data_IF_140222368486
#
_entry.id   IF_140222368486
#
_cell.length_a   1.000
_cell.length_b   1.000
_cell.length_c   1.000
_cell.angle_alpha   90.00
_cell.angle_beta   90.00
_cell.angle_gamma   90.00
#
_symmetry.space_group_name_H-M   'P 1'
#
loop_
_entity.id
_entity.type
_entity.pdbx_description
1 polymer ?
#
# COMPACT_ATOMS: atom_id res chain seq x y z
N UNK A 1 -14.28 11.78 -1.80
CA UNK A 1 -14.90 10.76 -0.37
C UNK A 1 -14.31 11.13 1.10
N UNK A 2 -15.52 11.42 1.83
CA UNK A 2 -15.15 12.39 3.18
C UNK A 2 -14.36 11.02 4.04
N UNK A 3 -14.14 9.83 4.22
CA UNK A 3 -13.34 8.92 5.02
C UNK A 3 -12.28 8.36 4.16
N UNK A 4 -11.99 8.77 2.93
CA UNK A 4 -10.83 8.31 2.42
C UNK A 4 -11.39 7.43 1.40
N UNK A 5 -12.31 6.94 1.12
CA UNK A 5 -12.63 4.97 0.19
C UNK A 5 -12.99 6.09 -1.01
N UNK A 6 -12.54 5.18 -1.93
CA UNK A 6 -12.85 4.92 -3.56
C UNK A 6 -14.23 3.90 -3.38
N UNK A 7 -15.58 4.32 -3.61
CA UNK A 7 -16.21 3.69 -3.65
C UNK A 7 -17.22 3.39 -4.71
N UNK A 8 -16.58 3.76 -6.27
CA UNK A 8 -16.97 3.73 -7.34
C UNK A 8 -16.75 2.55 -8.02
N UNK A 9 -17.56 1.62 -8.59
CA UNK A 9 -17.20 0.73 -8.75
C UNK A 9 -15.72 0.40 -9.81
N UNK A 10 -15.17 1.86 -10.41
CA UNK A 10 -14.19 1.45 -11.00
C UNK A 10 -13.74 3.44 -10.97
N UNK A 11 -12.62 3.51 -9.94
CA UNK A 11 -12.50 5.06 -10.37
C UNK A 11 -10.66 4.89 -11.09
N UNK A 12 -10.80 6.11 -11.91
CA UNK A 12 -9.81 6.37 -12.70
C UNK A 12 -9.27 7.63 -12.59
N UNK A 13 -7.89 7.23 -12.78
CA UNK A 13 -7.20 8.53 -12.78
C UNK A 13 -6.05 8.76 -14.16
N UNK A 14 -6.07 9.52 -15.09
CA UNK A 14 -5.99 10.06 -15.92
C UNK A 14 -4.61 10.67 -16.29
N UNK A 15 -3.76 10.58 -16.63
CA UNK A 15 -2.83 11.33 -17.08
C UNK A 15 -2.88 12.54 -17.28
N UNK A 16 -3.65 13.37 -17.39
CA UNK A 16 -3.76 15.04 -17.79
C UNK A 16 -4.14 15.62 -16.38
N UNK A 17 -4.21 15.18 -15.24
CA UNK A 17 -4.26 15.34 -13.73
C UNK A 17 -3.29 15.49 -13.11
N UNK A 18 -2.68 16.27 -12.22
CA UNK A 18 -2.19 15.76 -10.61
C UNK A 18 -3.03 15.31 -9.74
N UNK A 19 -2.80 14.23 -9.51
CA UNK A 19 -4.23 14.02 -8.15
C UNK A 19 -2.96 14.33 -7.08
N UNK A 20 -3.67 14.29 -5.70
CA UNK A 20 -3.18 15.08 -4.33
C UNK A 20 -4.14 13.86 -3.77
N UNK A 21 -3.11 13.15 -2.77
CA UNK A 21 -3.64 11.75 -1.63
C UNK A 21 -3.71 13.02 -0.13
N UNK A 22 -4.65 13.28 -0.10
CA UNK A 22 -4.97 14.09 0.90
C UNK A 22 -4.81 13.68 2.79
N UNK A 23 -4.91 12.32 2.51
CA UNK A 23 -5.29 11.91 3.52
C UNK A 23 -4.97 9.87 3.12
N UNK A 24 -5.47 8.94 4.34
CA UNK A 24 -5.54 7.59 3.54
C UNK A 24 -6.43 7.14 2.95
N UNK A 25 -6.18 7.09 1.59
CA UNK A 25 -6.88 6.54 0.38
C UNK A 25 -6.93 5.38 0.58
N UNK A 26 -8.49 4.82 0.61
CA UNK A 26 -8.53 3.27 0.19
C UNK A 26 -9.81 2.71 -0.99
N UNK A 27 -8.97 1.89 -1.65
CA UNK A 27 -9.81 1.45 -3.12
C UNK A 27 -10.63 0.36 -2.09
N UNK A 28 -11.89 0.68 -1.97
CA UNK A 28 -12.29 -0.21 -1.11
C UNK A 28 -13.20 -1.81 -1.62
N UNK A 29 -13.24 -2.55 -0.80
CA UNK A 29 -13.88 -3.91 -0.95
C UNK A 29 -14.88 -4.52 -2.38
N UNK A 30 -13.86 -4.59 -3.60
CA UNK A 30 -14.72 -5.46 -4.99
C UNK A 30 -14.30 -4.18 -5.69
N UNK A 31 -14.25 -3.09 -5.20
CA UNK A 31 -13.53 -2.18 -5.87
C UNK A 31 -12.16 -2.02 -7.08
N UNK A 32 -12.27 -1.00 -8.14
CA UNK A 32 -10.99 -1.24 -8.99
C UNK A 32 -10.85 0.40 -8.71
N UNK A 33 -9.37 0.42 -8.65
CA UNK A 33 -8.51 1.56 -8.92
C UNK A 33 -7.75 1.40 -10.47
N UNK A 34 -8.48 2.12 -11.63
CA UNK A 34 -7.46 2.24 -12.64
C UNK A 34 -6.35 3.19 -12.93
N UNK A 35 -5.16 3.46 -12.81
CA UNK A 35 -3.67 4.29 -13.09
C UNK A 35 -3.85 4.52 -14.46
N UNK A 36 -3.58 5.64 -15.19
CA UNK A 36 -3.46 5.76 -16.47
C UNK A 36 -2.08 5.76 -16.74
N UNK A 37 -1.16 4.98 -17.72
CA UNK A 37 0.54 5.29 -18.09
C UNK A 37 0.71 7.16 -17.83
N UNK A 38 1.45 7.79 -17.59
CA UNK A 38 1.93 8.72 -16.82
C UNK A 38 1.09 9.66 -16.16
N UNK A 39 0.43 8.62 -15.42
CA UNK A 39 -0.10 10.05 -14.10
C UNK A 39 0.30 10.00 -13.48
N UNK A 40 0.44 11.57 -12.47
CA UNK A 40 1.27 11.93 -11.33
C UNK A 40 0.63 11.68 -10.20
N UNK A 41 0.69 11.50 -9.33
CA UNK A 41 0.30 11.12 -8.11
C UNK A 41 0.99 11.54 -6.79
N UNK A 42 0.43 12.90 -5.68
CA UNK A 42 1.41 12.88 -5.06
C UNK A 42 0.93 12.71 -3.30
N UNK A 43 1.41 12.46 -2.49
CA UNK A 43 1.17 12.03 -1.13
C UNK A 43 1.49 13.59 -0.38
N UNK A 44 0.22 13.90 0.64
CA UNK A 44 0.82 15.49 0.97
C UNK A 44 1.57 15.04 2.20
N UNK A 45 2.21 15.71 2.57
CA UNK A 45 3.30 15.44 3.87
C UNK A 45 2.50 16.28 5.09
N UNK A 46 2.50 15.74 6.34
CA UNK A 46 1.47 16.00 7.28
C UNK A 46 2.72 15.91 8.56
N UNK A 47 2.24 16.75 9.58
CA UNK A 47 3.16 17.03 10.61
C UNK A 47 3.28 16.21 11.83
N UNK A 48 2.25 14.88 11.80
CA UNK A 48 1.36 14.21 12.92
C UNK A 48 1.86 13.03 11.85
N UNK A 49 2.54 11.61 12.70
CA UNK A 49 2.34 10.67 12.24
C UNK A 49 1.23 10.00 11.61
N UNK A 50 -0.13 10.37 12.49
CA UNK A 50 -1.55 9.49 12.64
C UNK A 50 -2.11 10.44 11.01
N UNK A 51 -1.64 11.02 10.59
CA UNK A 51 -1.86 11.61 9.59
C UNK A 51 -1.55 11.59 8.18
N UNK A 52 -0.49 10.98 8.06
CA UNK A 52 -0.06 10.63 7.41
C UNK A 52 -0.60 9.98 5.92
N UNK A 53 -0.39 10.09 4.79
CA UNK A 53 -1.03 9.94 3.61
C UNK A 53 -0.92 8.59 3.19
N UNK A 54 -1.53 7.80 2.75
CA UNK A 54 -1.17 6.68 1.89
C UNK A 54 -2.22 6.24 0.82
N UNK A 55 -1.79 5.17 0.10
CA UNK A 55 -2.71 4.43 -1.16
C UNK A 55 -3.37 2.98 -0.20
N UNK A 56 -3.93 2.70 0.42
CA UNK A 56 -4.26 1.05 0.54
C UNK A 56 -5.20 0.30 -0.30
N UNK A 57 -5.05 -0.44 -0.99
CA UNK A 57 -5.76 -1.59 -1.54
C UNK A 57 -6.36 -2.81 -0.96
N UNK A 58 -7.64 -2.19 -0.59
CA UNK A 58 -8.38 -3.81 0.45
C UNK A 58 -8.53 -4.86 -0.14
N UNK A 59 -8.25 -5.94 0.61
CA UNK A 59 -8.74 -7.55 0.32
C UNK A 59 -9.92 -7.35 -0.66
N UNK A 60 -10.14 -8.19 -1.51
CA UNK A 60 -10.85 -8.02 -3.00
C UNK A 60 -10.95 -6.61 -3.80
N UNK A 61 -10.05 -6.49 -3.51
CA UNK A 61 -10.04 -4.59 -4.73
C UNK A 61 -8.99 -4.77 -5.26
N UNK A 62 -8.78 -3.92 -6.76
CA UNK A 62 -7.74 -4.11 -7.43
C UNK A 62 -7.41 -2.99 -7.79
N UNK A 63 -6.09 -2.81 -8.27
CA UNK A 63 -5.31 -1.74 -8.82
C UNK A 63 -4.54 -2.20 -9.84
N UNK A 64 -5.17 -1.48 -11.50
CA UNK A 64 -4.46 -1.65 -12.56
C UNK A 64 -3.73 -0.48 -12.58
N UNK A 65 -2.26 -0.05 -12.23
CA UNK A 65 -1.37 1.01 -12.46
C UNK A 65 -0.22 0.43 -13.35
N UNK A 66 -0.91 0.13 -14.76
CA UNK A 66 0.16 -0.28 -15.93
C UNK A 66 0.83 0.81 -16.80
N UNK A 67 2.10 1.51 -15.93
CA UNK A 67 2.72 2.71 -17.24
C UNK A 67 2.90 1.70 -18.30
N UNK A 68 4.54 2.74 -18.74
CA UNK A 68 4.92 2.04 -19.83
C UNK A 68 7.02 2.85 -19.61
N UNK A 69 7.71 2.50 -20.44
CA UNK A 69 9.22 2.72 -20.41
C UNK A 69 9.04 4.33 -20.42
N UNK A 70 8.17 4.59 -21.21
CA UNK A 70 8.11 6.31 -21.93
C UNK A 70 7.17 7.15 -21.47
N UNK A 71 6.10 6.13 -20.59
CA UNK A 71 5.23 6.82 -19.97
C UNK A 71 5.12 6.52 -18.65
N UNK A 72 5.94 5.88 -17.18
CA UNK A 72 5.84 5.69 -16.24
C UNK A 72 4.80 6.50 -15.33
N UNK A 73 4.04 5.90 -14.29
CA UNK A 73 3.18 6.53 -13.14
C UNK A 73 4.31 6.74 -12.27
N UNK A 74 3.94 7.89 -11.52
CA UNK A 74 4.96 8.55 -10.69
C UNK A 74 3.89 8.55 -9.32
N UNK A 75 4.40 8.33 -8.34
CA UNK A 75 4.20 8.74 -7.32
C UNK A 75 5.23 9.20 -6.27
N UNK A 76 5.33 10.55 -5.99
CA UNK A 76 5.81 10.99 -4.86
C UNK A 76 5.54 12.25 -4.14
N UNK A 77 6.06 12.76 -2.87
CA UNK A 77 5.61 13.74 -2.37
C UNK A 77 5.22 15.03 -3.35
N UNK A 78 4.11 15.61 -2.35
CA UNK A 78 3.62 16.94 -2.82
C UNK A 78 4.23 17.43 -3.26
N UNK A 79 5.76 17.84 -2.20
CA UNK A 79 6.55 19.07 -2.48
C UNK A 79 7.69 18.72 -3.42
N UNK A 80 7.84 17.55 -4.10
CA UNK A 80 8.43 17.33 -5.20
C UNK A 80 8.18 18.19 -6.28
N UNK A 81 9.13 18.83 -7.03
CA UNK A 81 8.46 19.82 -8.23
C UNK A 81 8.45 18.63 -9.27
N UNK A 82 9.15 17.37 -9.66
CA UNK A 82 9.58 16.39 -10.89
C UNK A 82 10.58 17.33 -11.51
N UNK A 83 11.65 18.25 -11.28
CA UNK A 83 12.58 18.66 -12.14
C UNK A 83 14.34 18.28 -11.39
N UNK A 84 13.92 17.38 -10.30
CA UNK A 84 15.27 16.55 -10.19
C UNK A 84 15.89 17.69 -8.77
N UNK A 85 15.13 18.23 -8.69
CA UNK A 85 15.98 19.25 -7.61
C UNK A 85 15.53 18.91 -6.63
N UNK A 86 14.29 18.33 -5.92
CA UNK A 86 13.67 17.64 -4.92
C UNK A 86 15.13 16.64 -4.13
N UNK A 87 15.92 16.90 -3.20
CA UNK A 87 16.66 16.35 -2.80
C UNK A 87 16.75 14.85 -2.21
N UNK A 88 17.63 13.62 -2.61
CA UNK A 88 17.30 12.42 -1.91
C UNK A 88 17.23 12.46 -0.46
N UNK A 89 17.75 13.16 -0.16
CA UNK A 89 17.50 12.98 1.79
C UNK A 89 15.84 13.64 2.22
N UNK A 90 15.48 13.78 1.80
CA UNK A 90 13.56 13.50 1.51
C UNK A 90 12.51 12.41 1.71
N UNK A 91 13.12 11.91 2.36
CA UNK A 91 12.35 10.32 2.74
C UNK A 91 10.94 10.56 3.83
N UNK A 92 10.30 9.54 3.73
CA UNK A 92 8.90 9.31 4.49
C UNK A 92 8.46 10.78 4.67
N UNK A 93 8.00 11.35 3.14
CA UNK A 93 7.11 12.51 3.43
C UNK A 93 5.73 11.98 2.90
N UNK A 94 5.57 11.03 2.73
CA UNK A 94 4.31 10.13 2.53
C UNK A 94 4.01 8.38 3.25
N UNK A 95 2.91 8.02 3.20
CA UNK A 95 3.33 6.32 3.57
C UNK A 95 3.70 5.94 2.75
N UNK A 96 3.01 5.66 0.98
CA UNK A 96 3.43 4.72 0.23
C UNK A 96 2.02 3.87 -0.07
N UNK A 97 2.17 2.84 -0.88
CA UNK A 97 1.12 2.10 -1.16
C UNK A 97 1.61 0.77 -0.92
N UNK A 98 0.31 0.11 -0.25
CA UNK A 98 -0.32 -0.81 0.31
C UNK A 98 -1.34 -1.66 -0.21
N UNK A 99 -1.05 -3.35 -0.33
CA UNK A 99 -1.93 -3.69 -1.44
C UNK A 99 -2.17 -5.15 -0.54
N UNK A 100 -3.41 -5.32 0.05
CA UNK A 100 -4.53 -6.52 1.24
C UNK A 100 -4.45 -7.92 -0.01
N UNK A 101 -3.64 -8.40 -0.43
CA UNK A 101 -4.39 -9.77 -0.94
C UNK A 101 -4.87 -10.67 0.16
N UNK A 102 -5.22 -12.11 -0.31
CA UNK A 102 -6.06 -13.08 0.44
C UNK A 102 -5.06 -14.56 0.54
N UNK A 103 -3.41 -14.30 0.01
CA UNK A 103 -2.72 -15.63 0.00
C UNK A 103 -2.36 -15.64 1.34
N UNK A 104 -1.79 -17.20 1.46
CA UNK A 104 -0.87 -17.81 2.87
C UNK A 104 0.16 -16.90 3.13
N UNK A 105 0.22 -16.41 4.30
CA UNK A 105 0.83 -15.61 4.74
C UNK A 105 1.86 -16.50 6.13
N UNK A 106 3.08 -16.02 6.59
CA UNK A 106 4.06 -16.59 7.47
C UNK A 106 3.50 -16.22 8.86
N UNK A 107 2.66 -15.10 8.76
CA UNK A 107 2.25 -14.95 10.42
C UNK A 107 0.92 -16.02 10.92
N UNK A 108 1.63 -16.76 12.23
CA UNK A 108 1.03 -18.12 12.85
C UNK A 108 -0.16 -17.22 13.89
N UNK A 109 -1.01 -18.16 13.41
CA UNK A 109 -2.25 -18.73 13.98
C UNK A 109 -1.77 -19.20 15.73
N UNK A 110 -2.04 -18.16 16.47
CA UNK A 110 -1.70 -18.25 17.61
C UNK A 110 -1.41 -19.27 18.44
N UNK A 111 -0.38 -19.77 19.14
CA UNK A 111 -0.28 -21.28 20.00
C UNK A 111 0.77 -22.37 19.55
N UNK A 112 1.27 -22.34 18.71
CA UNK A 112 1.79 -23.43 18.67
C UNK A 112 2.79 -23.52 17.11
N UNK A 113 3.09 -22.40 16.74
CA UNK A 113 4.08 -22.38 16.18
C UNK A 113 5.59 -21.83 16.31
N UNK A 114 6.75 -22.37 15.17
CA UNK A 114 7.80 -21.83 16.14
C UNK A 114 8.69 -20.63 15.37
N UNK A 115 7.08 -19.86 14.99
CA UNK A 115 7.78 -18.50 14.60
C UNK A 115 6.61 -17.53 15.79
N UNK A 116 6.74 -16.76 16.68
CA UNK A 116 6.10 -15.68 17.26
C UNK A 116 6.40 -14.32 16.32
N UNK A 117 4.67 -13.95 16.08
CA UNK A 117 4.50 -12.76 14.78
C UNK A 117 5.02 -12.11 16.30
N UNK A 118 5.26 -11.01 15.87
CA UNK A 118 5.38 -9.38 16.64
C UNK A 118 7.06 -9.59 17.50
N UNK A 119 8.05 -10.04 17.22
CA UNK A 119 9.08 -9.64 17.91
C UNK A 119 10.19 -9.17 16.55
N UNK A 120 9.83 -7.56 16.93
CA UNK A 120 10.99 -7.29 15.89
C UNK A 120 10.39 -6.60 14.79
N UNK A 121 9.28 -6.98 13.98
CA UNK A 121 9.19 -6.46 12.33
C UNK A 121 7.79 -5.76 12.85
N UNK A 122 7.44 -4.98 13.68
CA UNK A 122 5.89 -4.23 13.64
C UNK A 122 4.53 -5.16 13.11
N UNK A 123 4.94 -6.11 12.69
CA UNK A 123 3.42 -6.79 12.17
C UNK A 123 2.40 -7.32 13.31
N UNK A 124 1.62 -7.03 13.62
CA UNK A 124 0.70 -7.78 14.35
C UNK A 124 -0.05 -8.98 13.82
N UNK A 125 0.23 -10.18 14.02
CA UNK A 125 -0.96 -11.19 13.81
C UNK A 125 -2.01 -11.13 14.53
N UNK A 126 -3.12 -11.72 14.17
CA UNK A 126 -4.38 -11.56 14.77
C UNK A 126 -5.03 -13.45 14.50
N UNK A 127 -5.33 -13.87 15.56
CA UNK A 127 -5.23 -15.43 16.18
C UNK A 127 -6.17 -15.83 14.44
N UNK A 128 -6.91 -14.79 13.46
CA UNK A 128 -7.79 -15.70 12.73
C UNK A 128 -7.12 -15.74 11.50
N UNK A 129 -6.10 -15.58 11.13
CA UNK A 129 -5.48 -15.28 9.82
C UNK A 129 -5.06 -14.46 8.87
N UNK A 130 -5.75 -13.09 9.93
CA UNK A 130 -5.46 -11.78 8.97
C UNK A 130 -4.17 -11.21 9.89
N UNK A 131 -3.56 -10.55 9.26
CA UNK A 131 -2.17 -9.84 9.58
C UNK A 131 -2.84 -8.02 9.46
N UNK A 132 -1.89 -7.48 9.60
CA UNK A 132 -2.03 -5.26 9.62
C UNK A 132 -0.90 -5.13 8.85
N UNK A 133 -1.08 -4.18 8.38
CA UNK A 133 0.66 -3.29 7.67
C UNK A 133 1.29 -2.75 9.23
N UNK A 134 2.46 -2.77 8.59
CA UNK A 134 3.44 -2.20 9.90
C UNK A 134 2.44 -0.72 9.99
N UNK A 135 2.48 -0.06 11.51
CA UNK A 135 2.22 1.29 11.76
C UNK A 135 0.92 1.77 11.56
N UNK A 136 -0.22 0.44 11.33
CA UNK A 136 -1.27 0.63 11.01
C UNK A 136 -2.31 -0.10 12.33
N UNK A 137 -3.50 0.48 12.80
CA UNK A 137 -4.10 0.05 13.89
C UNK A 137 -4.70 -1.24 13.09
N UNK A 138 -4.54 -2.79 14.35
CA UNK A 138 -5.17 -3.49 13.72
C UNK A 138 -6.51 -3.98 14.09
N UNK A 139 -6.94 -2.76 14.66
CA UNK A 139 -8.41 -2.63 14.66
C UNK A 139 -9.28 -1.94 13.51
N UNK A 140 -8.35 -1.75 12.71
CA UNK A 140 -9.30 -1.04 11.58
C UNK A 140 -9.26 -2.43 10.46
N UNK A 141 -9.86 -2.81 10.10
CA UNK A 141 -10.33 -4.07 8.86
C UNK A 141 -10.02 -3.67 7.57
N UNK A 142 -9.61 -2.31 7.56
CA UNK A 142 -9.49 -2.10 6.54
C UNK A 142 -7.78 -1.82 5.76
N UNK A 143 -7.25 -2.17 6.58
CA UNK A 143 -5.78 -2.19 7.08
C UNK A 143 -5.39 -3.80 7.49
N UNK A 144 -6.10 -4.50 6.75
CA UNK A 144 -5.94 -5.62 7.22
C UNK A 144 -5.79 -6.81 5.88
N UNK A 145 -4.74 -8.06 5.94
CA UNK A 145 -4.13 -8.77 4.93
C UNK A 145 -4.99 -10.21 5.37
N UNK A 146 -4.55 -11.23 4.29
CA UNK A 146 -5.43 -12.45 4.75
C UNK A 146 -6.49 -12.87 4.63
N UNK A 147 -6.95 -14.08 5.27
CA UNK A 147 -7.98 -14.79 5.07
C UNK A 147 -8.43 -14.64 6.57
N UNK A 148 -9.92 -14.33 6.89
CA UNK A 148 -10.87 -14.26 8.57
C UNK A 148 -11.10 -15.47 8.33
N UNK A 149 -10.29 -16.50 8.54
CA UNK A 149 -10.54 -18.49 8.97
C UNK A 149 -11.94 -18.46 10.39
N UNK A 150 -11.72 -17.17 10.98
CA UNK A 150 -13.05 -17.61 12.18
C UNK A 150 -14.05 -16.76 11.50
N UNK A 151 -14.33 -16.37 10.50
CA UNK A 151 -15.93 -16.29 9.30
C UNK A 151 -15.64 -17.10 8.85
N UNK A 152 -14.79 -18.08 8.85
CA UNK A 152 -15.22 -19.02 7.85
C UNK A 152 -14.57 -19.25 5.90
N UNK A 153 -13.44 -17.63 5.71
CA UNK A 153 -12.80 -17.22 4.68
C UNK A 153 -11.71 -18.50 4.27
N UNK A 154 -10.98 -18.75 3.43
CA UNK A 154 -9.69 -19.70 2.88
C UNK A 154 -8.76 -19.17 2.61
N UNK A 155 -7.94 -19.14 2.76
CA UNK A 155 -6.01 -18.77 1.53
C UNK A 155 -6.11 -19.40 0.36
N UNK A 156 -6.22 -17.81 -0.24
CA UNK A 156 -6.39 -17.74 -1.93
C UNK A 156 -5.03 -17.46 -2.45
N UNK A 157 -3.71 -18.50 -2.96
CA UNK A 157 -2.67 -18.20 -3.28
C UNK A 157 -2.64 -18.02 -4.60
N UNK A 158 -3.26 -17.78 -5.36
CA UNK A 158 -3.76 -17.36 -6.67
C UNK A 158 -4.66 -16.08 -6.73
N UNK A 159 -4.62 -15.53 -5.84
CA UNK A 159 -5.41 -13.90 -5.30
C UNK A 159 -5.05 -12.75 -6.15
N UNK A 160 -5.76 -12.27 -6.86
CA UNK A 160 -5.42 -11.06 -7.96
C UNK A 160 -5.53 -9.97 -7.73
N UNK A 161 -4.70 -8.92 -6.93
CA UNK A 161 -4.76 -7.62 -6.64
C UNK A 161 -4.50 -6.66 -7.70
N UNK A 162 -4.04 -7.01 -8.38
CA UNK A 162 -4.62 -6.30 -10.36
C UNK A 162 -3.18 -6.24 -10.51
N UNK A 163 -2.86 -5.32 -11.23
CA UNK A 163 -1.18 -5.10 -12.06
C UNK A 163 -0.23 -4.09 -11.58
N UNK A 164 0.68 -3.70 -11.12
CA UNK A 164 1.96 -2.47 -10.97
C UNK A 164 3.17 -2.88 -11.74
N UNK A 165 3.07 -1.98 -12.98
CA UNK A 165 4.08 -2.21 -14.24
C UNK A 165 4.28 -0.90 -14.43
N UNK A 166 5.98 -0.49 -14.57
CA UNK A 166 6.07 0.73 -15.04
C UNK A 166 5.46 2.06 -13.96
N UNK A 167 6.06 1.57 -12.62
CA UNK A 167 5.70 2.76 -11.29
C UNK A 167 6.59 3.02 -10.70
N UNK A 168 6.83 4.60 -10.05
CA UNK A 168 8.18 4.95 -9.81
C UNK A 168 7.38 5.80 -8.61
N UNK A 169 8.01 5.23 -7.44
CA UNK A 169 7.57 5.26 -5.65
C UNK A 169 8.69 6.44 -5.16
N UNK A 170 8.38 7.21 -4.91
CA UNK A 170 9.42 8.14 -4.49
C UNK A 170 9.04 8.87 -2.75
N UNK A 171 10.25 9.28 -2.06
CA UNK A 171 10.21 9.80 -1.12
C UNK A 171 9.19 9.38 -0.24
N UNK A 172 9.02 8.04 0.12
CA UNK A 172 7.64 7.35 1.08
C UNK A 172 8.44 6.74 2.31
N UNK A 173 7.59 5.99 2.70
CA UNK A 173 8.33 5.52 4.19
C UNK A 173 7.71 6.28 5.34
N UNK A 174 6.66 7.20 5.32
CA UNK A 174 6.54 8.32 6.29
C UNK A 174 6.14 7.04 7.73
N UNK A 175 6.58 7.78 8.68
CA UNK A 175 5.98 7.08 10.82
C UNK A 175 4.91 7.27 10.48
N UNK A 176 3.91 6.02 10.78
CA UNK A 176 2.81 6.69 11.01
C UNK A 176 2.24 6.24 12.71
N UNK A 177 3.48 4.99 13.45
CA UNK A 177 3.57 5.76 14.71
C UNK A 177 4.63 5.46 15.60
N UNK A 178 5.03 5.89 16.93
CA UNK A 178 6.62 5.20 16.76
C UNK A 178 6.81 3.73 17.08
N UNK A 179 7.72 3.71 16.00
CA UNK A 179 8.49 1.81 15.99
C UNK A 179 7.47 1.36 14.76
N UNK A 180 6.70 2.23 14.08
CA UNK A 180 5.87 1.56 13.14
C UNK A 180 5.50 2.66 12.15
N UNK A 181 6.67 2.71 10.63
CA UNK A 181 7.09 2.79 9.64
C UNK A 181 6.13 2.23 8.66
N UNK A 182 5.87 2.90 7.75
CA UNK A 182 5.31 2.35 6.31
C UNK A 182 6.42 2.14 5.45
N UNK A 183 6.55 1.11 4.28
CA UNK A 183 7.62 0.78 3.63
C UNK A 183 7.35 1.58 1.75
N UNK A 184 7.86 1.62 0.98
CA UNK A 184 7.13 2.70 -0.34
C UNK A 184 5.78 1.74 -0.58
N UNK A 185 6.31 0.29 -0.82
CA UNK A 185 5.25 -0.76 -1.60
C UNK A 185 5.43 -1.89 -0.24
N UNK A 186 4.39 -2.10 -0.24
CA UNK A 186 3.82 -3.44 1.62
C UNK A 186 3.41 -4.40 0.62
N UNK A 187 3.44 -5.28 0.77
CA UNK A 187 2.20 -6.57 0.24
C UNK A 187 1.93 -7.41 1.16
N UNK A 188 0.92 -7.40 1.67
CA UNK A 188 0.44 -8.31 2.77
C UNK A 188 -0.56 -9.37 1.89
N UNK A 189 -0.35 -10.74 2.22
CA UNK A 189 -0.78 -11.94 1.45
C UNK A 189 -1.40 -11.90 0.12
N UNK A 190 -0.46 -10.95 -0.62
CA UNK A 190 -0.50 -10.76 -2.00
C UNK A 190 -0.20 -12.04 -3.45
N UNK A 191 -1.30 -12.07 -3.49
CA UNK A 191 -0.80 -13.97 -4.37
C UNK A 191 -0.47 -13.75 -5.52
N UNK A 192 -0.50 -15.18 -6.04
CA UNK A 192 0.37 -15.15 -7.61
C UNK A 192 -0.17 -14.46 -8.54
N UNK A 193 -1.73 -14.15 -9.03
CA UNK A 193 -2.22 -13.45 -9.90
C UNK A 193 -2.34 -12.48 -9.99
N UNK A 194 -1.22 -11.58 -8.98
CA UNK A 194 -1.04 -10.26 -8.99
C UNK A 194 0.14 -9.86 -9.94
N UNK A 195 0.59 -9.27 -10.41
CA UNK A 195 1.54 -8.61 -11.51
C UNK A 195 2.12 -7.61 -10.72
N UNK A 196 3.11 -7.75 -10.52
CA UNK A 196 4.46 -6.61 -9.85
C UNK A 196 6.03 -6.29 -10.45
N UNK A 197 6.01 -5.49 -11.69
CA UNK A 197 7.30 -5.73 -12.53
C UNK A 197 7.65 -4.29 -12.72
N UNK A 198 8.95 -3.98 -13.05
CA UNK A 198 9.18 -2.48 -13.26
C UNK A 198 9.08 -1.59 -12.62
N UNK A 199 9.22 -1.81 -11.03
CA UNK A 199 8.73 -1.01 -10.30
C UNK A 199 10.58 -0.28 -10.04
N UNK A 200 10.26 1.53 -9.18
CA UNK A 200 11.14 1.81 -9.30
C UNK A 200 11.29 2.57 -7.50
N UNK A 201 11.91 2.50 -6.77
CA UNK A 201 11.58 2.82 -5.51
C UNK A 201 13.18 4.08 -4.98
N UNK A 202 12.87 5.13 -4.95
CA UNK A 202 13.54 6.34 -4.94
C UNK A 202 13.31 7.05 -3.58
N UNK A 203 14.44 6.94 -2.64
CA UNK A 203 14.61 7.19 -1.18
C UNK A 203 13.29 7.00 -0.05
N UNK A 204 13.34 5.91 -0.09
CA UNK A 204 12.44 5.48 1.54
C UNK A 204 12.71 5.93 2.67
N UNK A 205 12.02 6.57 3.77
CA UNK A 205 12.43 6.36 5.05
C UNK A 205 12.64 4.45 5.76
N UNK A 206 11.94 3.65 5.11
CA UNK A 206 12.74 2.55 5.63
C UNK A 206 12.61 1.52 4.49
N UNK A 207 11.75 0.41 4.00
CA UNK A 207 12.21 -0.75 2.88
C UNK A 207 11.04 -0.09 2.01
N UNK A 208 12.02 -0.82 0.99
CA UNK A 208 11.60 0.01 -0.67
C UNK A 208 10.24 -0.88 -0.73
N UNK A 209 10.33 -2.46 -0.68
CA UNK A 209 9.55 -3.46 -0.55
C UNK A 209 9.26 -4.09 0.08
N UNK A 210 8.28 -4.53 0.88
CA UNK A 210 8.22 -5.27 2.34
C UNK A 210 6.78 -6.72 1.66
#
# INVERSE_FOLDING_TARGET
>A
ANDGKLTASNTILDCSKTYILDKKIYVDSGKVLTIQPGTLVKGRTYSTADSATALTVMRYAKIFANGTPTCPIVFTAEADPMDGSYAISNKGKWGGICIAGRASNNLLLSNNGPFQAGVGDGRIAVANGLGTFEGFASSNSRDQFGANLTAGESFDDNDNSGILSYVSIRFAGAILQVGGELNALSLGSVGRGTTIDHIEIVSCADDGIE
#
